data_IF_111476201084
#
_entry.id   IF_111476201084
#
_cell.length_a   1.000
_cell.length_b   1.000
_cell.length_c   1.000
_cell.angle_alpha   90.00
_cell.angle_beta   90.00
_cell.angle_gamma   90.00
#
_symmetry.space_group_name_H-M   'P 1'
#
loop_
_entity.id
_entity.type
_entity.pdbx_description
1 polymer ?
#
# COMPACT_ATOMS: atom_id res chain seq x y z
N UNK A 1 9.33 5.96 35.98
CA UNK A 1 9.52 5.49 34.56
C UNK A 1 8.33 6.10 33.80
N UNK A 2 7.61 6.81 33.10
CA UNK A 2 6.64 7.70 32.35
C UNK A 2 6.26 6.22 31.90
N UNK A 3 4.66 5.91 32.04
CA UNK A 3 3.97 5.17 31.27
C UNK A 3 3.46 5.19 30.02
N UNK A 4 4.19 5.04 28.82
CA UNK A 4 4.62 5.54 27.67
C UNK A 4 3.12 4.88 26.98
N UNK A 5 2.28 4.17 27.49
CA UNK A 5 0.58 4.23 27.04
C UNK A 5 0.17 3.87 28.12
N UNK A 6 -1.14 4.19 27.87
CA UNK A 6 -1.80 3.91 28.53
C UNK A 6 -3.20 2.78 28.81
N UNK A 7 -3.32 2.61 29.80
CA UNK A 7 -3.94 0.72 29.80
C UNK A 7 -5.38 0.51 28.53
N UNK A 8 -5.44 -0.38 28.22
CA UNK A 8 -6.41 -0.63 26.71
C UNK A 8 -6.12 -0.12 25.62
N UNK A 9 -4.93 0.88 25.83
CA UNK A 9 -4.52 1.13 24.26
C UNK A 9 -4.02 0.54 23.12
N UNK A 10 -4.18 0.03 22.15
CA UNK A 10 -3.93 -0.44 20.96
C UNK A 10 -2.30 -0.65 20.51
N UNK A 11 -2.10 -1.86 21.06
CA UNK A 11 -0.15 -1.39 20.82
C UNK A 11 0.19 -3.10 19.59
N UNK A 12 1.11 -2.77 18.73
CA UNK A 12 1.61 -3.99 17.83
C UNK A 12 3.11 -4.26 18.38
N UNK A 13 3.27 -5.47 18.97
CA UNK A 13 4.57 -5.56 19.48
C UNK A 13 5.45 -6.71 18.54
N UNK A 14 6.44 -6.22 18.14
CA UNK A 14 7.40 -7.43 16.97
C UNK A 14 8.77 -7.26 17.38
N UNK A 15 9.18 -9.14 17.74
CA UNK A 15 10.02 -9.59 18.42
C UNK A 15 11.18 -9.86 17.85
N UNK A 16 12.12 -10.15 17.98
CA UNK A 16 13.71 -10.40 17.65
C UNK A 16 13.53 -11.86 16.79
N UNK A 17 12.75 -12.33 16.91
CA UNK A 17 12.90 -13.35 15.82
C UNK A 17 11.95 -13.84 15.22
N UNK A 18 11.10 -12.29 14.92
CA UNK A 18 10.43 -12.15 13.51
C UNK A 18 8.65 -12.13 14.01
N UNK A 19 8.00 -12.57 14.82
CA UNK A 19 6.62 -12.58 15.56
C UNK A 19 6.13 -11.33 15.70
N UNK A 20 4.58 -10.91 15.30
CA UNK A 20 4.54 -9.43 15.30
C UNK A 20 3.01 -10.10 16.09
N UNK A 21 2.98 -9.14 17.27
CA UNK A 21 1.68 -9.84 18.18
C UNK A 21 1.11 -8.17 17.65
N UNK A 22 -0.15 -7.79 17.70
CA UNK A 22 -1.01 -7.15 18.23
C UNK A 22 -1.74 -7.31 19.37
N UNK A 23 -2.04 -6.51 20.24
CA UNK A 23 -2.97 -6.59 21.20
C UNK A 23 -3.20 -5.03 22.20
N UNK A 24 -4.27 -5.27 23.36
CA UNK A 24 -4.79 -3.82 24.36
C UNK A 24 -3.30 -3.93 25.88
N UNK A 25 -2.74 -2.88 25.77
CA UNK A 25 -1.64 -2.42 26.74
C UNK A 25 -2.41 -2.82 27.84
N UNK A 26 -1.34 -3.38 28.63
CA UNK A 26 -2.08 -3.63 30.26
C UNK A 26 -1.15 -2.90 31.04
N UNK A 27 0.24 -3.37 31.38
CA UNK A 27 0.90 -2.53 32.18
C UNK A 27 2.66 -2.95 31.55
N UNK A 28 3.44 -2.17 32.36
CA UNK A 28 4.86 -2.35 31.72
C UNK A 28 5.69 -2.57 33.10
N UNK A 29 6.93 -2.73 33.20
CA UNK A 29 8.24 -3.05 33.99
C UNK A 29 9.38 -2.88 33.14
N UNK A 30 10.19 -2.67 33.69
CA UNK A 30 11.53 -3.17 33.06
C UNK A 30 12.00 -4.29 32.11
N UNK A 31 11.25 -5.40 33.31
CA UNK A 31 11.44 -6.24 32.98
C UNK A 31 10.67 -6.75 31.21
N UNK A 32 9.41 -5.96 31.08
CA UNK A 32 8.64 -6.21 29.95
C UNK A 32 7.62 -6.02 29.83
N UNK A 33 6.70 -6.14 29.29
CA UNK A 33 5.08 -5.65 28.73
C UNK A 33 4.03 -7.03 28.80
N UNK A 34 2.55 -6.47 28.99
CA UNK A 34 1.74 -7.33 29.47
C UNK A 34 0.68 -6.64 28.58
N UNK A 35 -0.03 -7.65 27.42
CA UNK A 35 -0.83 -7.30 26.43
C UNK A 35 -1.80 -8.44 26.48
N UNK A 36 -3.02 -8.14 26.54
CA UNK A 36 -4.47 -9.34 26.19
C UNK A 36 -5.69 -8.38 25.03
N UNK A 37 -6.25 -9.46 24.80
CA UNK A 37 -7.12 -9.61 23.39
C UNK A 37 -6.15 -9.92 21.67
N UNK A 38 -4.88 -10.59 22.21
CA UNK A 38 -4.08 -10.92 21.58
C UNK A 38 -4.27 -11.40 20.16
N UNK A 39 -3.60 -10.99 19.14
CA UNK A 39 -3.76 -10.99 17.88
C UNK A 39 -2.56 -11.27 17.07
N UNK A 40 -1.53 -12.59 16.93
CA UNK A 40 -0.60 -13.07 16.17
C UNK A 40 -1.00 -13.61 14.57
N UNK A 41 0.45 -12.03 13.80
CA UNK A 41 0.27 -11.99 12.63
C UNK A 41 0.67 -13.49 11.77
N UNK A 42 1.41 -13.66 12.40
CA UNK A 42 1.89 -15.08 11.26
C UNK A 42 1.12 -16.47 11.59
N UNK A 43 0.88 -16.79 12.60
CA UNK A 43 -0.59 -17.38 12.38
C UNK A 43 -1.70 -17.08 12.18
N UNK A 44 -2.32 -15.99 12.19
CA UNK A 44 -3.65 -15.41 12.39
C UNK A 44 -4.36 -15.58 13.55
N UNK A 45 -3.60 -15.92 14.39
CA UNK A 45 -4.51 -16.24 15.91
C UNK A 45 -4.92 -15.38 17.02
N UNK A 46 -6.08 -15.26 16.98
CA UNK A 46 -6.85 -14.49 18.21
C UNK A 46 -7.19 -15.27 19.45
N UNK A 47 -6.56 -14.86 20.19
CA UNK A 47 -6.85 -15.23 21.71
C UNK A 47 -7.26 -13.86 23.14
N UNK A 48 -7.82 -14.09 23.77
CA UNK A 48 -8.18 -13.15 24.93
C UNK A 48 -7.28 -13.24 26.19
N UNK A 49 -6.75 -14.24 25.89
CA UNK A 49 -5.47 -14.72 27.27
C UNK A 49 -4.41 -13.24 27.21
N UNK A 50 -3.89 -13.28 28.34
CA UNK A 50 -2.76 -12.36 28.80
C UNK A 50 -1.46 -12.85 28.46
N UNK A 51 -0.65 -11.83 27.73
CA UNK A 51 0.50 -12.54 27.40
C UNK A 51 1.45 -11.44 27.90
N UNK A 52 2.58 -12.07 28.74
CA UNK A 52 3.71 -11.59 28.94
C UNK A 52 4.79 -11.30 27.76
N UNK A 53 5.67 -10.38 27.55
CA UNK A 53 6.75 -10.06 26.57
C UNK A 53 7.87 -10.08 27.18
N UNK A 54 9.15 -10.82 27.31
CA UNK A 54 10.15 -10.01 27.86
C UNK A 54 10.89 -8.71 26.71
N UNK A 55 11.00 -7.63 27.76
CA UNK A 55 12.14 -6.92 26.86
C UNK A 55 12.89 -6.86 26.29
N UNK A 56 13.68 -8.06 26.39
CA UNK A 56 14.87 -8.46 25.32
C UNK A 56 14.79 -8.84 24.34
N UNK A 57 13.39 -9.72 24.30
CA UNK A 57 13.29 -10.36 22.95
C UNK A 57 11.60 -9.46 22.16
N UNK A 58 11.47 -8.26 22.85
CA UNK A 58 10.98 -7.12 21.93
C UNK A 58 11.54 -6.30 21.24
N UNK A 59 11.48 -6.24 19.64
CA UNK A 59 12.36 -5.11 19.03
C UNK A 59 11.58 -4.14 19.00
N UNK A 60 10.25 -3.83 18.58
CA UNK A 60 9.74 -2.53 18.74
C UNK A 60 8.24 -2.77 19.36
N UNK A 61 7.89 -1.47 19.33
CA UNK A 61 6.27 -1.27 20.09
C UNK A 61 5.77 -0.13 19.18
N UNK A 62 5.04 -0.28 18.41
CA UNK A 62 3.90 0.49 17.63
C UNK A 62 2.39 0.87 18.51
N UNK A 63 2.10 2.28 18.83
CA UNK A 63 0.61 2.44 18.60
C UNK A 63 0.03 2.30 17.86
N UNK A 64 -1.40 1.81 17.92
CA UNK A 64 -2.16 1.93 16.67
C UNK A 64 -2.98 3.48 16.54
N UNK A 65 -3.01 4.36 15.75
CA UNK A 65 -3.62 5.41 16.43
C UNK A 65 -4.94 5.81 15.93
N UNK A 66 -6.26 6.25 16.70
CA UNK A 66 -7.24 6.05 15.90
C UNK A 66 -7.33 7.63 15.56
N UNK A 67 -7.48 7.82 14.51
CA UNK A 67 -7.79 9.01 13.81
C UNK A 67 -9.29 9.90 13.97
N UNK A 68 -9.84 9.80 14.88
CA UNK A 68 -10.78 10.31 15.04
C UNK A 68 -11.36 11.62 14.11
N UNK A 69 -12.22 11.43 12.93
CA UNK A 69 -12.11 12.73 12.21
C UNK A 69 -12.27 13.54 12.64
N UNK A 70 -11.32 14.64 13.00
CA UNK A 70 -11.38 15.77 13.20
C UNK A 70 -11.00 16.67 11.61
N UNK A 71 -12.24 16.74 10.86
CA UNK A 71 -11.91 18.41 10.09
C UNK A 71 -12.30 19.14 11.07
N UNK A 72 -11.27 20.04 10.93
CA UNK A 72 -11.16 21.13 11.53
C UNK A 72 -9.61 22.06 10.85
N UNK A 73 -10.81 22.85 10.12
CA UNK A 73 -9.87 24.34 9.82
C UNK A 73 -9.03 24.18 10.64
N UNK A 74 -7.80 25.37 10.36
CA UNK A 74 -6.82 25.95 10.12
C UNK A 74 -5.64 25.87 9.71
N UNK A 75 -5.31 27.05 8.92
CA UNK A 75 -4.54 27.61 8.52
C UNK A 75 -2.85 27.90 9.02
N UNK A 76 -1.97 27.24 8.53
CA UNK A 76 -0.70 27.37 9.21
C UNK A 76 -0.39 27.07 10.37
N UNK A 77 0.59 26.33 10.95
CA UNK A 77 1.58 26.42 11.32
C UNK A 77 2.68 24.85 10.97
N UNK A 78 4.05 25.21 10.66
CA UNK A 78 4.75 24.13 10.76
C UNK A 78 5.45 24.49 12.10
N UNK A 79 4.22 23.02 12.85
CA UNK A 79 4.11 22.07 13.50
C UNK A 79 5.38 20.90 12.65
N UNK A 80 6.80 20.95 12.99
CA UNK A 80 7.62 19.44 13.19
C UNK A 80 6.52 18.71 14.36
N UNK A 81 5.61 17.35 13.77
CA UNK A 81 5.12 16.84 14.33
C UNK A 81 6.11 15.73 14.78
N UNK A 82 6.67 15.83 15.78
CA UNK A 82 7.39 14.58 16.50
C UNK A 82 6.41 13.92 16.87
N UNK A 83 5.84 13.43 15.41
CA UNK A 83 5.29 12.22 14.96
C UNK A 83 6.08 10.39 15.99
N UNK A 84 5.69 10.26 17.35
CA UNK A 84 6.10 9.05 17.94
C UNK A 84 6.94 8.46 17.19
N UNK A 85 7.93 8.33 16.88
CA UNK A 85 8.29 6.61 16.37
C UNK A 85 8.03 5.07 16.27
N UNK A 86 7.09 5.54 17.23
CA UNK A 86 6.19 4.50 17.51
C UNK A 86 4.85 4.57 17.41
N UNK A 87 4.61 5.13 16.69
CA UNK A 87 2.87 5.25 16.46
C UNK A 87 2.72 4.93 14.69
N UNK A 88 1.53 3.81 14.31
CA UNK A 88 1.44 3.55 13.19
C UNK A 88 0.79 4.46 12.08
N UNK A 89 0.88 5.06 11.10
CA UNK A 89 0.84 6.41 10.49
C UNK A 89 -0.22 5.89 9.76
N UNK A 90 -1.10 5.03 9.79
CA UNK A 90 -2.67 4.51 9.00
C UNK A 90 -3.79 4.66 9.81
N UNK A 91 -4.91 4.77 9.49
CA UNK A 91 -6.11 5.05 10.03
C UNK A 91 -6.61 3.39 10.46
N UNK A 92 -6.77 3.42 12.12
CA UNK A 92 -7.49 2.22 12.56
C UNK A 92 -8.18 1.07 11.45
N UNK A 93 -8.66 1.66 10.82
CA UNK A 93 -10.22 1.10 10.19
C UNK A 93 -9.41 0.61 8.78
N UNK A 94 -8.92 1.04 8.59
CA UNK A 94 -7.97 1.05 7.27
C UNK A 94 -6.69 0.01 8.00
N UNK A 95 -6.29 0.10 8.28
CA UNK A 95 -5.44 -0.69 9.21
C UNK A 95 -6.01 -1.97 9.52
N UNK A 96 -7.41 -2.57 10.25
CA UNK A 96 -7.75 -3.85 10.55
C UNK A 96 -8.34 -4.12 9.20
N UNK A 97 -9.29 -3.23 8.14
CA UNK A 97 -9.46 -3.33 6.92
C UNK A 97 -8.31 -4.72 5.51
N UNK A 98 -7.18 -3.89 6.18
CA UNK A 98 -6.30 -4.82 5.73
C UNK A 98 -5.37 -5.74 5.85
N UNK A 99 -6.24 -6.12 7.16
CA UNK A 99 -5.69 -7.12 8.04
C UNK A 99 -6.32 -8.55 7.57
N UNK A 100 -7.92 -7.87 6.97
CA UNK A 100 -9.04 -8.84 7.11
C UNK A 100 -8.88 -9.30 5.37
N UNK A 101 -8.32 -8.28 4.70
CA UNK A 101 -8.35 -8.64 3.20
C UNK A 101 -6.89 -9.86 3.34
N UNK A 102 -5.59 -9.51 3.96
CA UNK A 102 -4.94 -10.57 3.88
C UNK A 102 -5.04 -11.77 4.36
N UNK A 103 -5.79 -11.89 5.88
CA UNK A 103 -6.01 -13.17 5.86
C UNK A 103 -7.41 -14.42 5.46
N UNK A 104 -8.27 -13.32 4.46
CA UNK A 104 -9.30 -13.75 3.90
C UNK A 104 -9.22 -14.04 1.98
N UNK A 105 -8.25 -14.44 1.70
CA UNK A 105 -7.98 -14.80 0.74
C UNK A 105 -8.49 -15.67 0.49
N UNK A 106 -9.29 -15.39 -1.37
CA UNK A 106 -9.68 -16.15 -1.95
C UNK A 106 -8.81 -17.14 -3.25
N UNK A 107 -9.17 -18.82 -2.85
CA UNK A 107 -7.65 -19.77 -3.46
C UNK A 107 -8.50 -20.53 -4.68
N UNK A 108 -7.98 -19.81 -5.89
CA UNK A 108 -8.76 -20.43 -7.20
C UNK A 108 -8.12 -21.12 -7.58
N UNK A 109 -8.21 -23.27 -7.37
CA UNK A 109 -7.35 -23.69 -7.94
C UNK A 109 -7.66 -24.62 -9.64
N UNK A 110 -8.63 -24.07 -10.18
CA UNK A 110 -9.45 -24.53 -11.53
C UNK A 110 -10.19 -23.50 -12.17
N UNK A 111 -10.65 -23.94 -13.33
CA UNK A 111 -11.29 -22.61 -14.29
C UNK A 111 -12.75 -23.17 -13.83
N UNK A 112 -13.24 -22.91 -13.24
CA UNK A 112 -14.54 -23.26 -12.76
C UNK A 112 -15.54 -21.59 -12.24
N UNK A 113 -16.59 -22.11 -11.80
CA UNK A 113 -17.63 -20.96 -11.81
C UNK A 113 -17.13 -20.20 -10.78
N UNK A 114 -16.15 -20.60 -9.66
CA UNK A 114 -15.22 -19.46 -8.47
C UNK A 114 -14.27 -18.70 -9.64
N UNK A 115 -13.27 -18.97 -10.68
CA UNK A 115 -13.34 -18.92 -11.38
C UNK A 115 -13.36 -17.21 -11.86
N UNK A 116 -14.14 -17.63 -12.47
CA UNK A 116 -15.17 -16.78 -13.68
C UNK A 116 -15.56 -15.37 -12.57
N UNK A 117 -16.16 -15.60 -11.57
CA UNK A 117 -16.94 -14.87 -10.38
C UNK A 117 -15.85 -14.03 -10.01
N UNK A 118 -15.07 -14.66 -9.72
CA UNK A 118 -13.41 -13.73 -9.18
C UNK A 118 -13.18 -12.54 -10.14
N UNK A 119 -13.05 -13.35 -11.57
CA UNK A 119 -12.17 -12.43 -13.03
C UNK A 119 -13.17 -11.33 -12.86
N UNK A 120 -14.71 -11.48 -12.87
CA UNK A 120 -15.68 -10.29 -12.95
C UNK A 120 -15.96 -9.84 -11.63
N UNK A 121 -15.30 -10.29 -10.09
CA UNK A 121 -15.01 -9.16 -9.79
C UNK A 121 -14.48 -8.19 -9.89
N UNK A 122 -12.52 -8.71 -10.01
CA UNK A 122 -11.73 -8.34 -10.15
C UNK A 122 -12.15 -6.92 -11.83
N UNK A 123 -12.26 -7.39 -12.23
CA UNK A 123 -12.65 -6.11 -13.63
C UNK A 123 -13.56 -4.75 -13.28
N UNK A 124 -14.50 -5.02 -12.34
CA UNK A 124 -14.96 -3.99 -11.79
C UNK A 124 -13.87 -2.76 -10.67
N UNK A 125 -12.82 -3.37 -10.49
CA UNK A 125 -12.07 -2.36 -9.85
C UNK A 125 -10.71 -1.64 -10.60
N UNK A 126 -10.67 -0.17 -10.31
CA UNK A 126 -9.53 0.86 -11.47
C UNK A 126 -8.16 0.24 -11.29
N UNK A 127 -8.15 -0.32 -9.37
CA UNK A 127 -6.59 -0.61 -9.73
C UNK A 127 -6.44 -1.90 -8.83
N UNK A 128 -5.70 -2.73 -9.20
CA UNK A 128 -5.24 -4.35 -8.83
C UNK A 128 -3.66 -4.31 -8.55
N UNK A 129 -3.45 -4.73 -7.45
CA UNK A 129 -2.09 -5.10 -6.73
C UNK A 129 -2.27 -6.45 -7.34
N UNK A 130 -0.58 -6.81 -7.93
CA UNK A 130 -0.24 -7.85 -8.46
C UNK A 130 0.86 -8.79 -7.95
N UNK A 131 1.14 -9.55 -7.95
CA UNK A 131 2.31 -10.41 -7.08
C UNK A 131 2.26 -11.57 -8.36
N UNK A 132 3.36 -12.15 -8.66
CA UNK A 132 3.32 -13.43 -9.62
C UNK A 132 4.93 -14.42 -8.74
N UNK A 133 4.55 -16.04 -8.34
CA UNK A 133 5.64 -16.69 -8.28
C UNK A 133 5.62 -17.02 -9.54
N UNK A 134 6.94 -17.34 -9.73
CA UNK A 134 8.03 -18.02 -11.10
C UNK A 134 8.14 -16.82 -12.45
N UNK A 135 8.25 -15.18 -11.72
CA UNK A 135 8.55 -14.34 -12.69
C UNK A 135 9.50 -13.99 -12.24
N UNK A 136 10.54 -14.26 -10.85
CA UNK A 136 11.19 -13.54 -10.61
C UNK A 136 13.01 -14.11 -11.72
N UNK A 137 12.80 -15.05 -12.79
CA UNK A 137 13.82 -15.11 -13.87
C UNK A 137 13.21 -14.36 -14.70
N UNK A 138 12.45 -13.49 -15.18
CA UNK A 138 11.77 -12.65 -16.19
C UNK A 138 11.81 -13.50 -17.40
N UNK A 139 11.63 -13.60 -18.44
CA UNK A 139 11.89 -14.40 -19.54
C UNK A 139 12.09 -15.70 -20.01
N UNK A 140 12.78 -15.94 -18.75
CA UNK A 140 12.77 -17.65 -18.71
C UNK A 140 12.26 -18.12 -17.24
N UNK A 141 11.33 -17.14 -16.72
CA UNK A 141 10.47 -17.76 -15.61
C UNK A 141 8.96 -18.17 -16.36
N UNK A 142 8.63 -18.82 -15.46
CA UNK A 142 7.26 -19.34 -15.94
C UNK A 142 6.32 -18.97 -14.68
N UNK A 143 5.24 -18.59 -14.89
CA UNK A 143 3.81 -17.63 -13.52
C UNK A 143 3.70 -19.35 -13.10
N UNK A 144 3.34 -19.48 -11.88
CA UNK A 144 3.13 -20.88 -11.24
C UNK A 144 1.89 -20.38 -10.57
N UNK A 145 1.99 -18.85 -9.81
CA UNK A 145 1.07 -18.74 -8.67
C UNK A 145 0.42 -16.82 -9.42
N UNK A 146 -0.45 -16.75 -9.25
CA UNK A 146 -0.48 -14.95 -9.25
C UNK A 146 -1.68 -14.37 -8.44
N UNK A 147 -1.77 -13.84 -7.66
CA UNK A 147 -1.95 -13.11 -6.45
C UNK A 147 -2.51 -11.85 -7.17
N UNK A 148 -4.00 -11.65 -7.08
CA UNK A 148 -4.26 -10.29 -7.43
C UNK A 148 -5.26 -9.75 -6.51
N UNK A 149 -5.00 -8.20 -5.84
CA UNK A 149 -5.28 -7.62 -4.51
C UNK A 149 -6.25 -6.31 -5.21
N UNK A 150 -7.71 -6.66 -4.65
CA UNK A 150 -8.23 -5.33 -4.97
C UNK A 150 -8.56 -4.69 -3.20
N UNK A 151 -9.34 -3.63 -3.41
CA UNK A 151 -9.17 -2.84 -2.06
C UNK A 151 -9.96 -3.80 -1.21
N UNK A 152 -10.97 -4.50 -1.80
CA UNK A 152 -11.80 -5.34 -1.01
C UNK A 152 -11.18 -6.92 -0.74
N UNK A 153 -10.80 -7.61 -1.87
CA UNK A 153 -10.18 -9.08 -1.39
C UNK A 153 -8.75 -9.28 -1.84
N UNK A 154 -8.41 -10.28 -1.77
CA UNK A 154 -7.13 -10.90 -2.60
C UNK A 154 -7.58 -12.38 -3.10
N UNK A 155 -7.34 -12.45 -4.37
CA UNK A 155 -7.41 -13.75 -5.28
C UNK A 155 -6.38 -14.02 -5.67
N UNK A 156 -5.85 -15.35 -5.64
CA UNK A 156 -4.72 -16.21 -5.72
C UNK A 156 -4.77 -17.30 -6.46
N UNK A 157 -4.45 -17.25 -7.81
CA UNK A 157 -5.14 -18.25 -9.07
C UNK A 157 -3.49 -19.35 -9.21
N UNK A 158 -4.10 -20.78 -9.03
CA UNK A 158 -3.02 -21.19 -9.00
C UNK A 158 -2.50 -21.66 -10.94
N UNK A 159 -2.08 -21.09 -11.63
CA UNK A 159 -1.92 -20.80 -12.74
C UNK A 159 -1.33 -22.31 -12.99
N UNK A 160 -0.56 -22.97 -12.25
CA UNK A 160 0.36 -24.48 -12.88
C UNK A 160 -0.49 -25.26 -12.68
N UNK A 161 -1.69 -25.12 -11.91
CA UNK A 161 -3.20 -26.53 -11.74
C UNK A 161 -4.02 -26.28 -12.62
N UNK A 162 -4.02 -25.29 -12.94
CA UNK A 162 -5.14 -25.08 -14.02
C UNK A 162 -4.41 -26.00 -15.33
N UNK A 163 -5.55 -26.73 -16.31
CA UNK A 163 -5.60 -27.58 -16.99
C UNK A 163 -5.07 -27.00 -18.61
N UNK A 164 -5.22 -25.55 -18.79
CA UNK A 164 -4.47 -25.40 -19.63
C UNK A 164 -3.27 -25.12 -19.95
N UNK A 165 -2.90 -25.28 -20.99
CA UNK A 165 -1.50 -25.16 -21.72
C UNK A 165 -0.98 -23.79 -21.89
N UNK A 166 -1.67 -22.77 -21.99
CA UNK A 166 -2.25 -21.50 -21.79
C UNK A 166 -2.36 -20.92 -20.73
N UNK A 167 -1.20 -19.44 -20.90
CA UNK A 167 -1.94 -18.30 -19.55
C UNK A 167 -3.75 -18.08 -19.67
N UNK A 168 -4.48 -18.25 -18.72
CA UNK A 168 -5.46 -17.94 -18.71
C UNK A 168 -6.03 -16.52 -19.37
N UNK A 169 -6.54 -16.60 -20.37
CA UNK A 169 -6.81 -15.19 -21.63
C UNK A 169 -7.55 -14.20 -20.57
N UNK A 170 -9.07 -14.39 -19.70
CA UNK A 170 -9.61 -13.36 -18.89
C UNK A 170 -8.62 -12.95 -17.94
N UNK A 171 -7.25 -13.78 -17.02
CA UNK A 171 -6.69 -13.41 -16.08
C UNK A 171 -5.94 -12.02 -16.95
N UNK A 172 -5.45 -12.35 -18.38
CA UNK A 172 -4.35 -11.47 -19.48
C UNK A 172 -5.24 -10.16 -19.68
N UNK A 173 -6.30 -10.24 -19.92
CA UNK A 173 -6.97 -9.35 -19.72
C UNK A 173 -7.32 -8.30 -19.31
N UNK A 174 -7.35 -8.75 -17.90
CA UNK A 174 -6.79 -7.52 -16.65
C UNK A 174 -5.92 -6.95 -16.71
N UNK A 175 -4.60 -8.12 -16.69
CA UNK A 175 -2.79 -7.18 -16.74
C UNK A 175 -2.79 -6.79 -18.65
N UNK A 176 -3.52 -6.79 -19.26
CA UNK A 176 -3.52 -5.98 -20.80
C UNK A 176 -4.21 -4.70 -20.75
N UNK A 177 -5.32 -4.69 -20.39
CA UNK A 177 -6.37 -3.48 -19.59
C UNK A 177 -5.29 -1.85 -19.99
N UNK A 178 -5.83 -1.15 -20.21
CA UNK A 178 -5.38 0.33 -20.30
C UNK A 178 -6.28 1.12 -19.09
N UNK A 179 -7.33 0.39 -18.61
CA UNK A 179 -8.44 1.00 -17.69
C UNK A 179 -8.06 0.59 -16.00
N UNK A 180 -7.32 -0.81 -16.14
CA UNK A 180 -7.21 -1.08 -15.15
C UNK A 180 -5.81 -0.84 -15.06
N UNK A 181 -5.07 -0.47 -13.79
CA UNK A 181 -4.52 0.08 -12.93
C UNK A 181 -3.62 -1.12 -12.54
N UNK A 182 -1.93 -1.92 -13.55
CA UNK A 182 -1.48 -2.92 -11.76
C UNK A 182 -0.83 -2.17 -11.40
N UNK A 183 -0.71 -2.43 -10.03
CA UNK A 183 0.08 -1.92 -8.62
C UNK A 183 1.34 -2.76 -8.22
N UNK A 184 2.20 -2.81 -8.52
CA UNK A 184 3.21 -3.70 -8.05
C UNK A 184 4.45 -2.98 -8.28
N UNK A 185 5.35 -3.78 -7.14
CA UNK A 185 6.73 -3.36 -6.54
C UNK A 185 7.73 -4.56 -7.14
N UNK A 186 8.66 -3.16 -7.65
CA UNK A 186 9.53 -3.97 -8.32
C UNK A 186 9.50 -5.23 -9.57
N UNK A 187 8.09 -4.14 -10.55
CA UNK A 187 7.98 -4.98 -11.43
C UNK A 187 8.09 -5.62 -13.01
N UNK A 188 9.52 -5.29 -12.34
CA UNK A 188 10.42 -5.65 -14.04
C UNK A 188 10.56 -6.90 -14.61
N UNK A 189 10.78 -7.61 -13.85
CA UNK A 189 10.74 -8.87 -13.92
C UNK A 189 9.61 -9.65 -14.45
N UNK A 190 8.62 -9.25 -13.68
CA UNK A 190 7.18 -9.61 -13.97
C UNK A 190 6.72 -9.30 -15.20
N UNK A 191 7.12 -7.60 -15.94
CA UNK A 191 6.88 -7.35 -16.61
C UNK A 191 7.54 -8.31 -18.08
N UNK A 192 8.71 -8.36 -17.66
CA UNK A 192 9.82 -9.75 -19.13
C UNK A 192 9.32 -10.85 -18.78
N UNK A 193 8.59 -11.62 -17.81
CA UNK A 193 7.90 -12.79 -17.71
C UNK A 193 6.92 -12.75 -18.47
N UNK A 194 5.86 -11.87 -18.45
CA UNK A 194 4.35 -11.66 -18.94
C UNK A 194 5.16 -11.76 -20.49
N UNK A 195 5.33 -10.60 -20.17
CA UNK A 195 5.95 -10.19 -22.08
C UNK A 195 6.77 -11.48 -22.66
N UNK A 196 7.29 -12.27 -22.35
CA UNK A 196 8.46 -13.28 -23.30
C UNK A 196 7.84 -14.50 -23.19
N UNK A 197 7.35 -14.70 -21.49
CA UNK A 197 6.95 -16.26 -21.80
C UNK A 197 5.44 -16.40 -21.66
N UNK A 198 4.67 -15.53 -21.40
CA UNK A 198 3.00 -15.51 -21.83
C UNK A 198 2.80 -14.88 -22.29
N UNK A 199 3.37 -14.21 -23.44
CA UNK A 199 2.79 -12.93 -24.53
C UNK A 199 1.86 -12.08 -24.41
N UNK A 200 2.29 -11.46 -22.68
CA UNK A 200 0.77 -10.95 -22.19
C UNK A 200 1.53 -9.55 -21.73
N UNK A 201 0.73 -8.22 -22.67
CA UNK A 201 1.32 -6.90 -22.64
C UNK A 201 0.90 -6.72 -21.27
N UNK A 202 1.23 -6.04 -20.09
CA UNK A 202 1.29 -5.31 -19.10
C UNK A 202 0.81 -4.16 -19.08
N UNK A 203 -0.17 -3.52 -19.55
CA UNK A 203 -0.28 -1.87 -19.48
C UNK A 203 -0.72 -1.42 -18.18
N UNK A 204 -0.80 0.20 -18.60
CA UNK A 204 -0.87 1.08 -17.49
C UNK A 204 -0.76 0.38 -15.71
N UNK A 205 0.89 0.83 -15.71
CA UNK A 205 1.49 -0.07 -14.46
C UNK A 205 1.73 0.98 -13.38
N UNK A 206 1.78 1.05 -12.35
CA UNK A 206 2.37 1.85 -11.20
C UNK A 206 3.07 1.18 -10.24
N UNK A 207 4.43 1.60 -10.22
CA UNK A 207 5.09 0.74 -9.45
C UNK A 207 5.53 1.51 -8.57
N UNK A 208 5.44 1.16 -7.41
CA UNK A 208 5.23 1.62 -5.99
C UNK A 208 7.09 1.80 -5.32
N UNK A 209 8.04 1.11 -6.00
CA UNK A 209 9.56 1.10 -5.69
C UNK A 209 10.18 1.89 -6.68
N UNK A 210 9.63 2.41 -7.72
CA UNK A 210 9.55 3.61 -8.97
C UNK A 210 9.52 4.98 -8.07
N UNK A 211 8.19 4.87 -7.93
CA UNK A 211 7.50 6.01 -7.16
C UNK A 211 8.43 6.46 -5.98
N UNK A 212 8.97 5.15 -4.70
CA UNK A 212 9.85 5.84 -3.85
C UNK A 212 10.98 6.35 -4.54
N UNK A 213 11.76 6.09 -5.18
CA UNK A 213 12.56 6.29 -6.11
C UNK A 213 12.88 7.93 -6.60
N UNK A 214 12.00 7.93 -7.08
CA UNK A 214 11.24 9.38 -7.41
C UNK A 214 10.88 9.94 -6.77
N UNK A 215 10.08 9.96 -4.98
CA UNK A 215 9.95 10.55 -4.18
C UNK A 215 11.56 11.19 -2.78
N UNK A 216 12.20 10.35 -2.92
CA UNK A 216 13.35 9.96 -2.74
C UNK A 216 14.44 11.45 -3.41
N UNK A 217 14.56 11.10 -4.75
CA UNK A 217 15.20 12.31 -5.69
C UNK A 217 14.52 13.48 -5.48
N UNK A 218 13.32 13.63 -5.44
CA UNK A 218 12.60 14.73 -5.57
C UNK A 218 13.40 15.78 -4.10
N UNK A 219 13.52 15.01 -3.11
CA UNK A 219 13.33 15.33 -1.59
C UNK A 219 15.02 15.72 -1.51
N UNK A 220 15.78 14.89 -2.03
CA UNK A 220 17.20 14.89 -1.80
C UNK A 220 18.24 15.49 -3.25
N UNK A 221 17.68 15.44 -4.23
CA UNK A 221 18.49 15.80 -5.40
C UNK A 221 19.02 14.23 -6.44
N UNK A 222 19.60 13.42 -5.00
CA UNK A 222 19.76 11.66 -5.98
C UNK A 222 18.55 10.87 -5.63
N UNK A 223 19.13 9.75 -6.63
CA UNK A 223 18.26 8.64 -6.53
C UNK A 223 18.88 7.86 -5.01
N UNK A 224 18.09 6.83 -4.36
CA UNK A 224 18.44 6.02 -3.14
C UNK A 224 19.66 5.08 -3.89
N UNK A 225 20.86 4.60 -2.72
CA UNK A 225 21.43 3.77 -3.27
C UNK A 225 21.32 2.23 -3.47
N UNK A 226 20.16 2.20 -2.28
CA UNK A 226 19.66 0.75 -2.71
C UNK A 226 18.33 0.96 -2.34
N UNK A 227 17.89 0.13 -3.35
CA UNK A 227 15.75 0.02 -3.72
C UNK A 227 15.68 -0.83 -2.24
N UNK A 228 14.53 0.10 -2.01
CA UNK A 228 13.56 -1.07 -0.84
C UNK A 228 13.06 -1.67 -1.30
N UNK A 229 12.20 -2.86 -0.51
CA UNK A 229 11.44 -3.70 -0.69
C UNK A 229 9.98 -3.18 -0.29
N UNK A 230 8.97 -3.81 -0.40
CA UNK A 230 7.91 -3.85 0.05
C UNK A 230 8.13 -3.29 1.68
N UNK A 231 8.46 -4.38 2.53
CA UNK A 231 8.58 -4.24 3.62
C UNK A 231 9.19 -3.08 4.11
N UNK A 232 9.82 -2.30 3.90
CA UNK A 232 11.10 -1.01 3.66
C UNK A 232 10.04 -0.08 3.51
N UNK A 233 9.07 -0.28 2.84
CA UNK A 233 8.22 0.99 2.58
C UNK A 233 7.18 1.30 3.45
N UNK A 234 6.82 0.38 4.02
CA UNK A 234 5.64 0.24 4.76
C UNK A 234 6.08 0.33 6.33
N UNK A 235 7.26 0.30 6.65
CA UNK A 235 8.16 1.25 7.63
C UNK A 235 8.17 2.46 7.16
N UNK A 236 8.97 3.24 6.41
CA UNK A 236 9.08 4.49 6.23
C UNK A 236 7.73 4.84 6.02
N UNK A 237 6.69 4.51 5.49
CA UNK A 237 5.48 5.50 5.25
C UNK A 237 4.55 5.14 6.45
N UNK A 238 4.56 4.20 6.37
CA UNK A 238 3.20 3.73 7.61
C UNK A 238 3.54 3.46 9.13
N UNK A 239 5.37 3.87 9.09
CA UNK A 239 5.63 3.15 10.65
C UNK A 239 5.26 1.43 10.77
N UNK A 240 5.24 0.98 10.00
CA UNK A 240 4.31 -0.53 10.44
C UNK A 240 5.97 -1.22 10.86
N UNK A 241 6.03 -2.37 11.91
CA UNK A 241 6.56 -3.17 11.84
C UNK A 241 7.74 -3.83 10.58
N UNK A 242 8.71 -3.68 11.09
CA UNK A 242 10.14 -3.89 10.31
C UNK A 242 9.81 -5.54 9.71
N UNK A 243 8.99 -6.35 10.51
CA UNK A 243 9.08 -7.77 10.61
C UNK A 243 7.50 -8.11 10.00
N UNK A 244 6.57 -7.39 9.57
CA UNK A 244 5.52 -7.45 8.96
C UNK A 244 5.42 -8.39 7.78
N UNK A 245 6.34 -8.21 7.19
CA UNK A 245 6.40 -9.09 5.73
C UNK A 245 7.67 -9.91 5.77
N UNK A 246 8.60 -9.74 6.75
CA UNK A 246 9.95 -10.91 6.82
C UNK A 246 9.22 -12.46 6.26
N UNK A 247 8.13 -13.07 7.67
CA UNK A 247 8.41 -14.42 6.85
C UNK A 247 8.20 -14.58 5.16
N UNK A 248 6.70 -13.51 4.84
CA UNK A 248 6.51 -13.61 3.23
C UNK A 248 7.69 -13.65 2.55
N UNK A 249 8.63 -12.72 2.44
CA UNK A 249 9.74 -12.31 2.00
C UNK A 249 10.27 -13.06 1.78
N UNK A 250 10.88 -13.91 2.68
CA UNK A 250 11.63 -15.35 2.82
C UNK A 250 10.85 -16.27 1.98
N UNK A 251 9.52 -16.52 2.27
CA UNK A 251 8.94 -17.41 1.44
C UNK A 251 8.91 -17.04 -0.25
N UNK A 252 9.26 -16.39 -0.35
CA UNK A 252 9.58 -16.34 -2.20
C UNK A 252 11.16 -17.17 -2.97
N UNK A 253 11.56 -17.70 -1.47
CA UNK A 253 13.23 -18.11 -1.64
C UNK A 253 13.06 -19.71 -1.95
N UNK A 254 11.45 -19.81 -0.92
CA UNK A 254 11.14 -21.42 -0.82
C UNK A 254 10.75 -22.28 -2.42
N UNK A 255 10.29 -23.61 -2.46
CA UNK A 255 10.10 -24.25 -3.10
C UNK A 255 8.31 -23.69 -3.90
N UNK A 256 7.67 -23.31 -4.76
CA UNK A 256 6.77 -23.16 -5.30
C UNK A 256 6.27 -24.27 -5.75
N UNK A 257 6.91 -24.85 -6.00
CA UNK A 257 6.62 -26.28 -7.55
C UNK A 257 5.41 -27.65 -7.00
N UNK A 258 5.77 -27.53 -5.97
CA UNK A 258 4.76 -29.42 -5.09
C UNK A 258 3.39 -28.27 -5.06
N UNK A 259 2.27 -29.17 -5.20
CA UNK A 259 0.82 -29.40 -5.01
C UNK A 259 0.28 -30.29 -4.03
N UNK A 260 -0.89 -29.93 -2.98
CA UNK A 260 -1.70 -28.73 -3.10
C UNK A 260 -0.45 -27.70 -2.28
N UNK A 261 -1.00 -26.49 -2.99
CA UNK A 261 -0.04 -25.07 -2.41
C UNK A 261 -0.74 -25.33 -0.62
N UNK A 262 0.69 -25.35 0.03
CA UNK A 262 0.25 -24.88 1.81
C UNK A 262 -0.53 -23.69 1.76
N UNK A 263 -1.18 -23.74 3.06
CA UNK A 263 -1.93 -22.32 3.27
C UNK A 263 -1.08 -21.72 3.82
N UNK A 264 -0.33 -21.95 4.51
CA UNK A 264 1.01 -20.88 4.85
C UNK A 264 1.68 -20.10 3.95
N UNK A 265 2.08 -20.84 2.74
CA UNK A 265 2.50 -19.84 1.49
C UNK A 265 1.40 -19.23 1.22
N UNK A 266 0.40 -19.59 0.84
CA UNK A 266 -0.56 -18.78 0.50
C UNK A 266 -1.02 -17.65 1.53
N UNK A 267 -1.10 -17.64 2.41
CA UNK A 267 -1.05 -16.28 3.37
C UNK A 267 0.46 -15.56 3.23
N UNK A 268 1.36 -15.91 3.24
CA UNK A 268 2.10 -15.09 2.96
C UNK A 268 2.23 -14.35 1.73
N UNK A 269 1.73 -15.04 0.70
CA UNK A 269 1.69 -14.48 -0.53
C UNK A 269 0.24 -13.24 -0.59
N UNK A 270 -0.72 -13.18 -0.25
CA UNK A 270 -1.66 -12.86 0.48
C UNK A 270 -1.05 -11.55 1.03
N UNK A 271 -0.57 -11.26 2.22
CA UNK A 271 0.44 -10.36 3.09
C UNK A 271 1.03 -9.41 1.85
N UNK A 272 1.93 -10.33 0.53
CA UNK A 272 2.83 -9.02 -0.14
C UNK A 272 2.45 -8.35 -1.43
N UNK A 273 0.55 -8.69 -1.62
CA UNK A 273 -0.37 -8.08 -2.03
C UNK A 273 -1.38 -6.79 -1.48
N UNK A 274 -0.99 -7.26 -1.05
CA UNK A 274 -2.43 -6.48 -0.23
C UNK A 274 -2.37 -5.27 0.20
N UNK A 275 -0.71 -5.00 0.82
CA UNK A 275 -0.24 -3.47 0.89
C UNK A 275 -0.47 -2.44 -0.29
N UNK A 276 -0.18 -2.83 -1.72
CA UNK A 276 -0.11 -2.16 -3.05
C UNK A 276 -0.68 -1.26 -2.46
N UNK A 277 -1.68 -1.18 -3.04
CA UNK A 277 -2.89 -0.29 -3.43
C UNK A 277 -3.00 1.01 -2.04
N UNK A 278 -2.80 0.76 -1.01
CA UNK A 278 -2.54 1.47 -0.03
C UNK A 278 -1.36 2.28 -0.06
N UNK A 279 -0.19 1.47 -0.03
CA UNK A 279 1.33 2.00 -0.66
C UNK A 279 1.37 3.26 -1.66
N UNK A 280 0.54 2.68 -2.64
CA UNK A 280 0.14 3.50 -4.09
C UNK A 280 -0.64 4.76 -3.70
N UNK A 281 -1.07 4.89 -3.24
CA UNK A 281 -2.61 5.98 -3.11
C UNK A 281 -1.23 6.74 -2.10
N UNK A 282 -1.32 6.25 -0.84
CA UNK A 282 -0.51 7.33 0.09
C UNK A 282 1.34 8.07 -1.08
N UNK A 283 1.66 7.28 -1.76
CA UNK A 283 2.79 7.45 -2.58
C UNK A 283 2.42 8.68 -3.49
N UNK A 284 0.89 8.61 -3.91
CA UNK A 284 0.42 9.42 -4.99
C UNK A 284 0.01 10.88 -4.13
N UNK A 285 -0.50 10.98 -2.82
CA UNK A 285 -0.97 11.95 -1.99
C UNK A 285 0.90 12.75 -1.75
N UNK A 286 1.88 11.93 -1.82
CA UNK A 286 3.06 12.40 -1.36
C UNK A 286 3.66 13.48 -3.15
N UNK A 287 3.02 12.78 -3.94
CA UNK A 287 3.55 12.89 -5.36
C UNK A 287 2.62 14.49 -5.66
N UNK A 288 1.11 14.33 -5.08
CA UNK A 288 0.16 15.07 -5.71
C UNK A 288 0.41 16.65 -4.20
N UNK A 289 1.16 16.30 -3.12
CA UNK A 289 0.82 17.48 -2.70
C UNK A 289 1.01 18.86 -2.38
N UNK A 290 1.78 19.67 -3.28
CA UNK A 290 1.46 20.88 -3.65
C UNK A 290 0.87 21.46 -4.34
N UNK A 291 0.16 20.37 -5.41
CA UNK A 291 -1.18 20.39 -6.02
C UNK A 291 -2.22 20.31 -5.18
N UNK A 292 -2.17 19.67 -4.23
CA UNK A 292 -3.54 19.42 -3.20
C UNK A 292 -3.60 20.92 -2.24
N UNK A 293 -2.41 21.79 -1.61
CA UNK A 293 -2.17 22.90 -1.33
C UNK A 293 -3.00 23.89 -2.14
N UNK A 294 -2.50 23.96 -3.38
CA UNK A 294 -3.10 24.74 -4.69
C UNK A 294 -4.16 24.59 -4.80
N UNK A 295 -4.85 23.78 -4.82
CA UNK A 295 -6.18 22.81 -4.43
C UNK A 295 -7.01 23.72 -3.20
N UNK A 296 -6.54 23.60 -2.07
CA UNK A 296 -7.12 23.87 -0.92
C UNK A 296 -6.74 25.50 -0.71
N UNK A 297 -5.77 25.94 -1.12
CA UNK A 297 -5.50 27.62 -1.03
C UNK A 297 -7.10 28.51 -1.84
N UNK A 298 -6.55 27.99 -2.91
CA UNK A 298 -7.79 28.08 -4.17
C UNK A 298 -9.33 28.07 -3.65
N UNK A 299 -9.79 27.18 -3.05
CA UNK A 299 -11.21 27.19 -1.97
C UNK A 299 -11.15 27.71 -1.42
N UNK A 300 -10.03 27.88 -0.23
CA UNK A 300 -10.26 29.01 0.93
C UNK A 300 -10.36 30.27 0.44
N UNK A 301 -9.77 30.68 -0.69
CA UNK A 301 -10.15 32.07 -1.55
C UNK A 301 -11.55 32.48 -0.84
N UNK A 302 -12.26 31.61 -1.45
CA UNK A 302 -14.18 31.92 -1.97
C UNK A 302 -14.63 31.67 -0.87
N UNK A 303 -14.24 30.63 0.35
CA UNK A 303 -14.86 30.61 2.01
C UNK A 303 -14.38 31.60 2.61
N UNK A 304 -13.33 32.24 2.31
CA UNK A 304 -12.86 33.71 3.77
C UNK A 304 -13.39 34.70 2.77
N UNK A 305 -13.97 35.00 2.02
CA UNK A 305 -14.14 36.01 0.90
C UNK A 305 -15.33 36.33 1.66
N UNK A 306 -15.81 38.03 1.59
CA UNK A 306 -17.50 38.46 2.10
C UNK A 306 -18.58 38.32 1.13
N UNK A 307 -19.54 38.62 1.09
CA UNK A 307 -20.40 38.51 0.07
C UNK A 307 -20.40 38.92 -1.40
N UNK A 308 -19.69 40.29 -1.21
CA UNK A 308 -19.62 40.74 -2.04
C UNK A 308 -18.35 40.16 -2.97
N UNK A 309 -17.06 39.96 -2.41
CA UNK A 309 -16.13 39.69 -2.99
C UNK A 309 -16.21 38.43 -3.78
N UNK A 310 -16.95 37.14 -3.11
CA UNK A 310 -17.90 36.11 -3.83
C UNK A 310 -18.21 36.62 -4.74
N UNK A 311 -19.69 37.08 -5.27
CA UNK A 311 -19.67 37.43 -6.31
C UNK A 311 -18.87 38.19 -7.59
N UNK A 312 -17.70 38.62 -6.87
CA UNK A 312 -16.86 39.24 -8.14
C UNK A 312 -15.74 38.57 -8.54
N UNK A 313 -15.30 37.21 -6.88
CA UNK A 313 -14.99 36.12 -7.67
C UNK A 313 -15.64 34.58 -8.21
N UNK A 314 -17.09 34.64 -7.89
CA UNK A 314 -17.80 33.64 -8.90
C UNK A 314 -17.73 34.06 -10.15
N UNK A 315 -17.78 35.39 -10.85
CA UNK A 315 -17.87 36.22 -11.83
C UNK A 315 -16.19 36.02 -12.81
N UNK A 316 -15.21 35.79 -12.28
CA UNK A 316 -14.33 35.62 -12.71
C UNK A 316 -13.90 34.24 -13.73
N UNK A 317 -13.57 35.01 -14.88
CA UNK A 317 -13.23 34.09 -16.37
C UNK A 317 -11.62 33.83 -16.58
N UNK A 318 -10.95 34.78 -15.81
CA UNK A 318 -9.35 34.83 -15.95
C UNK A 318 -8.35 34.70 -15.17
N UNK A 319 -7.45 34.12 -15.21
CA UNK A 319 -6.65 33.79 -14.04
C UNK A 319 -6.35 35.17 -13.33
N UNK A 320 -6.57 35.77 -12.19
CA UNK A 320 -6.36 36.69 -11.64
C UNK A 320 -5.03 36.95 -10.88
N UNK A 321 -4.05 38.06 -10.45
CA UNK A 321 -3.15 37.88 -9.95
C UNK A 321 -3.19 37.34 -8.27
N UNK A 322 -4.11 37.30 -7.67
CA UNK A 322 -4.35 36.72 -6.67
C UNK A 322 -4.26 35.07 -6.70
N UNK A 323 -5.10 34.35 -7.97
CA UNK A 323 -4.86 33.45 -8.01
C UNK A 323 -3.95 32.66 -8.66
N UNK A 324 -3.07 33.45 -9.33
CA UNK A 324 -1.71 33.31 -9.91
C UNK A 324 -0.69 32.82 -8.99
N UNK A 325 -0.70 34.07 -7.82
CA UNK A 325 0.23 33.91 -6.60
C UNK A 325 0.19 32.80 -5.63
N UNK A 326 -1.03 31.80 -5.82
CA UNK A 326 -1.38 30.90 -4.84
C UNK A 326 -0.87 29.17 -5.39
N UNK A 327 -1.02 29.96 -6.91
CA UNK A 327 -0.55 28.66 -7.68
C UNK A 327 1.09 28.39 -7.80
N UNK A 328 1.35 27.47 -7.39
CA UNK A 328 3.01 27.03 -6.88
C UNK A 328 3.64 27.22 -8.70
N UNK A 329 4.42 27.95 -8.56
CA UNK A 329 5.16 27.97 -9.89
C UNK A 329 6.06 27.01 -10.39
N UNK A 330 6.52 25.89 -9.83
CA UNK A 330 6.80 24.72 -9.86
C UNK A 330 6.60 23.53 -9.65
N UNK A 331 5.32 23.60 -9.57
CA UNK A 331 4.57 21.66 -9.40
C UNK A 331 5.18 20.94 -10.38
N UNK A 332 5.90 21.11 -11.56
CA UNK A 332 6.55 20.35 -12.53
C UNK A 332 7.85 20.95 -12.92
N UNK A 333 9.06 20.80 -11.82
CA UNK A 333 10.19 20.72 -12.14
C UNK A 333 10.91 19.60 -13.16
N UNK A 334 10.23 19.21 -14.27
CA UNK A 334 10.71 18.68 -15.11
C UNK A 334 10.23 18.32 -16.85
N UNK A 335 10.63 19.47 -17.30
CA UNK A 335 9.72 19.49 -18.91
C UNK A 335 8.97 20.85 -19.10
N UNK A 336 9.23 21.22 -20.03
CA UNK A 336 8.77 22.32 -20.94
C UNK A 336 7.49 21.55 -21.22
N UNK A 337 6.37 22.36 -20.92
CA UNK A 337 5.05 22.26 -21.56
C UNK A 337 5.32 22.69 -22.94
N UNK A 338 5.48 21.38 -23.97
CA UNK A 338 5.49 21.81 -25.34
C UNK A 338 3.74 22.07 -25.24
N UNK A 339 3.38 23.54 -26.01
CA UNK A 339 2.23 23.74 -26.00
C UNK A 339 1.60 22.43 -26.94
N UNK A 340 0.44 21.75 -26.19
CA UNK A 340 -0.72 20.71 -26.34
C UNK A 340 -1.45 22.10 -27.33
N UNK A 341 -1.23 22.17 -28.97
CA UNK A 341 -2.08 22.76 -29.74
C UNK A 341 -3.45 21.91 -29.45
N UNK A 342 -4.32 22.60 -29.33
CA UNK A 342 -5.82 22.08 -29.47
C UNK A 342 -5.93 21.67 -30.86
N UNK A 343 -6.37 20.09 -30.50
CA UNK A 343 -7.29 19.53 -31.90
C UNK A 343 -8.22 19.97 -31.77
N UNK A 344 -8.57 20.83 -32.99
CA UNK A 344 -9.42 21.24 -33.07
C UNK A 344 -10.43 19.89 -33.66
N UNK A 345 -11.71 19.73 -33.33
CA UNK A 345 -12.59 18.73 -33.70
C UNK A 345 -13.36 19.23 -34.77
#
# INVERSE_FOLDING_TARGET
MDNKYNVGERIVISLNNGDTFEGDYLKTSDKGIEIENIHHYESGNKTRSRFWFYRREIKTIHKLTTQKGAVSDSTSQQTKISQSKNCILLDKDEYERLKEVAANFIYVKTEDKSYFDAVTEIKNFESVGVFAVGAEKGRCGKISVIALSTWKQVYIFDIKNFRSTKFPAEIAEILESFYIKKIVHNGGTLKDCLQYSHKITMNNIFDTQVSHMMLVKNATGECPKSMNTIGQCLVEYFNFSPTLLSSSLEALSESWIERPLEEDKLKKLSRLVTYLITVKDYQMNLMLKDYEKAVNSYHNLFTKSTEFEMVKLAAIQECTEDIDTIIPRDLLKSGSIETVKAIDY
#
